data_IF_231592946642
#
_entry.id   IF_231592946642
#
_cell.length_a   1.000
_cell.length_b   1.000
_cell.length_c   1.000
_cell.angle_alpha   90.00
_cell.angle_beta   90.00
_cell.angle_gamma   90.00
#
_symmetry.space_group_name_H-M   'P 1'
#
loop_
_entity.id
_entity.type
_entity.pdbx_description
1 polymer ?
#
# COMPACT_ATOMS: atom_id res chain seq x y z
N UNK A 1 -65.92 -0.08 35.18
CA UNK A 1 -64.93 0.56 36.12
C UNK A 1 -63.78 -0.29 36.02
N UNK A 2 -62.98 0.67 35.93
CA UNK A 2 -61.78 -0.04 35.80
C UNK A 2 -60.31 0.71 35.30
N UNK A 3 -60.03 1.77 36.40
CA UNK A 3 -59.08 2.89 36.56
C UNK A 3 -57.71 2.52 35.19
N UNK A 4 -57.57 2.98 34.69
CA UNK A 4 -56.42 4.35 34.76
C UNK A 4 -55.54 4.43 35.41
N UNK A 5 -54.67 3.21 35.36
CA UNK A 5 -53.05 3.26 36.15
C UNK A 5 -51.92 4.21 34.99
N UNK A 6 -51.70 5.51 35.31
CA UNK A 6 -50.54 6.21 35.44
C UNK A 6 -49.66 5.94 34.65
N UNK A 7 -49.84 6.84 33.27
CA UNK A 7 -48.68 7.36 32.20
C UNK A 7 -47.41 8.25 33.52
N UNK A 8 -47.04 7.79 34.49
CA UNK A 8 -45.71 8.11 35.44
C UNK A 8 -44.77 7.46 35.05
N UNK A 9 -43.92 6.80 33.75
CA UNK A 9 -43.08 6.38 34.19
C UNK A 9 -41.54 6.48 33.24
N UNK A 10 -42.15 7.60 32.03
CA UNK A 10 -41.34 7.97 31.00
C UNK A 10 -40.27 9.29 31.11
N UNK A 11 -40.30 9.08 32.27
CA UNK A 11 -39.18 10.87 32.66
C UNK A 11 -38.07 10.52 34.30
N UNK A 12 -38.18 9.22 34.49
CA UNK A 12 -37.05 8.95 35.42
C UNK A 12 -35.95 7.85 34.23
N UNK A 13 -35.13 9.09 34.32
CA UNK A 13 -33.74 8.45 34.02
C UNK A 13 -32.98 9.22 32.78
N UNK A 14 -33.05 10.14 32.68
CA UNK A 14 -31.95 11.19 31.69
C UNK A 14 -31.23 11.49 32.65
N UNK A 15 -30.05 10.81 32.65
CA UNK A 15 -28.92 11.19 33.66
C UNK A 15 -28.48 12.80 33.10
N UNK A 16 -28.23 13.56 34.00
CA UNK A 16 -28.17 14.55 33.45
C UNK A 16 -26.60 15.19 33.85
N UNK A 17 -26.02 15.01 32.28
CA UNK A 17 -24.79 15.07 31.75
C UNK A 17 -24.11 16.26 30.86
N UNK A 18 -24.33 17.07 31.93
CA UNK A 18 -23.87 18.99 31.69
C UNK A 18 -22.59 18.45 30.70
N UNK A 19 -21.87 17.90 30.51
CA UNK A 19 -20.44 18.20 30.11
C UNK A 19 -20.46 16.69 28.52
N UNK A 20 -21.71 16.51 28.66
CA UNK A 20 -21.92 15.02 27.51
C UNK A 20 -20.83 14.77 27.35
N UNK A 21 -19.99 13.87 28.52
CA UNK A 21 -18.78 12.52 28.66
C UNK A 21 -19.70 11.28 28.58
N UNK A 22 -18.71 10.48 28.08
CA UNK A 22 -19.01 9.07 27.52
C UNK A 22 -19.44 8.32 28.97
N UNK A 23 -20.72 7.62 28.80
CA UNK A 23 -20.64 7.21 30.49
C UNK A 23 -20.35 5.73 30.92
N UNK A 24 -20.04 5.47 31.95
CA UNK A 24 -19.54 4.41 32.50
C UNK A 24 -20.33 3.09 32.20
N UNK A 25 -19.81 1.84 32.61
CA UNK A 25 -20.61 0.79 32.71
C UNK A 25 -21.72 0.79 33.35
N UNK A 26 -22.13 1.38 33.88
CA UNK A 26 -23.11 1.81 35.14
C UNK A 26 -23.95 2.66 34.57
N UNK A 27 -23.94 3.22 33.17
CA UNK A 27 -24.97 4.40 32.93
C UNK A 27 -24.54 5.76 33.57
N UNK A 28 -23.50 5.93 34.27
CA UNK A 28 -23.14 7.24 34.95
C UNK A 28 -22.69 7.90 34.21
N UNK A 29 -22.80 9.59 34.34
CA UNK A 29 -21.35 10.47 33.34
C UNK A 29 -19.98 9.46 34.25
N UNK A 30 -18.62 9.42 33.23
CA UNK A 30 -17.51 9.59 33.55
C UNK A 30 -16.68 10.84 34.80
N UNK A 31 -16.43 10.58 35.72
CA UNK A 31 -15.50 11.41 36.86
C UNK A 31 -15.10 12.23 35.89
N UNK A 32 -14.72 13.43 35.80
CA UNK A 32 -13.83 14.18 35.18
C UNK A 32 -12.67 14.02 34.65
N UNK A 33 -12.05 13.44 36.36
CA UNK A 33 -10.55 13.69 36.23
C UNK A 33 -10.47 11.67 35.27
N UNK A 34 -11.33 10.83 35.74
CA UNK A 34 -10.94 9.60 35.02
C UNK A 34 -10.47 10.16 33.36
N UNK A 35 -11.68 10.80 32.88
CA UNK A 35 -11.84 11.05 32.04
C UNK A 35 -10.59 11.70 31.14
N UNK A 36 -9.92 12.95 31.92
CA UNK A 36 -8.79 13.36 31.64
C UNK A 36 -7.38 12.16 31.63
N UNK A 37 -7.37 11.68 33.01
CA UNK A 37 -6.17 10.46 33.31
C UNK A 37 -6.39 9.57 32.02
N UNK A 38 -7.41 9.05 31.53
CA UNK A 38 -7.02 7.94 30.13
C UNK A 38 -6.56 8.92 28.85
N UNK A 39 -6.66 10.21 29.27
CA UNK A 39 -6.70 11.06 27.70
C UNK A 39 -7.81 10.86 26.87
N UNK A 40 -9.24 10.48 26.99
CA UNK A 40 -10.27 10.96 26.42
C UNK A 40 -10.60 12.51 26.18
N UNK A 41 -10.22 13.40 26.60
CA UNK A 41 -10.09 14.79 26.35
C UNK A 41 -9.30 15.07 24.95
N UNK A 42 -8.36 14.32 24.32
CA UNK A 42 -7.62 14.47 23.46
C UNK A 42 -8.69 13.82 21.86
N UNK A 43 -8.64 14.60 20.68
CA UNK A 43 -9.69 14.26 19.50
C UNK A 43 -9.15 13.57 18.35
N UNK A 44 -8.72 12.91 17.93
CA UNK A 44 -8.13 12.48 16.78
C UNK A 44 -8.99 12.52 15.21
N UNK A 45 -8.53 12.90 14.44
CA UNK A 45 -8.96 12.28 12.96
C UNK A 45 -8.52 11.11 12.19
N UNK A 46 -9.69 10.65 11.59
CA UNK A 46 -8.82 9.86 11.12
C UNK A 46 -9.90 10.42 9.26
N UNK A 47 -9.07 10.95 8.31
CA UNK A 47 -9.88 10.93 6.85
C UNK A 47 -9.61 9.60 6.13
N UNK A 48 -9.20 8.62 5.74
CA UNK A 48 -9.62 7.36 5.69
C UNK A 48 -11.20 6.80 5.99
N UNK A 49 -11.18 6.89 7.53
CA UNK A 49 -12.56 6.56 8.08
C UNK A 49 -13.53 7.83 7.45
N UNK A 50 -13.53 9.24 6.54
CA UNK A 50 -14.27 9.35 6.33
C UNK A 50 -14.68 11.14 7.36
N UNK A 51 -13.13 10.98 7.88
CA UNK A 51 -12.82 12.60 8.84
C UNK A 51 -13.44 12.23 10.22
N UNK A 52 -13.90 10.66 10.78
CA UNK A 52 -14.14 9.67 11.78
C UNK A 52 -13.09 10.58 13.19
N UNK A 53 -13.97 11.23 14.45
CA UNK A 53 -12.88 11.30 15.45
C UNK A 53 -13.59 10.68 16.18
N UNK A 54 -11.61 9.99 16.66
CA UNK A 54 -11.67 8.80 17.49
C UNK A 54 -11.43 9.95 19.34
N UNK A 55 -12.17 9.22 19.99
CA UNK A 55 -11.93 10.22 21.81
C UNK A 55 -10.64 9.24 22.18
N UNK A 56 -9.66 10.06 22.71
CA UNK A 56 -8.35 9.23 22.85
C UNK A 56 -7.28 8.92 22.27
N UNK A 57 -5.59 8.51 22.71
CA UNK A 57 -5.25 7.67 22.01
C UNK A 57 -5.09 6.54 21.78
N UNK A 58 -5.39 5.74 22.92
CA UNK A 58 -6.02 4.44 22.76
C UNK A 58 -6.94 3.96 21.85
N UNK A 59 -8.24 4.45 21.84
CA UNK A 59 -9.62 4.36 21.17
C UNK A 59 -8.58 4.52 19.17
N UNK A 60 -7.78 5.61 19.11
CA UNK A 60 -7.32 5.71 17.86
C UNK A 60 -6.32 5.04 17.71
N UNK A 61 -5.42 4.33 18.05
CA UNK A 61 -4.56 2.81 17.69
C UNK A 61 -5.51 1.51 17.49
N UNK A 62 -6.96 1.53 18.14
CA UNK A 62 -7.45 0.57 18.14
C UNK A 62 -8.16 0.79 16.95
N UNK A 63 -8.91 1.98 16.26
CA UNK A 63 -9.22 1.90 14.73
C UNK A 63 -8.39 1.43 14.14
N UNK A 64 -6.93 1.30 13.81
CA UNK A 64 -6.52 0.75 12.74
C UNK A 64 -6.89 -0.88 11.90
N UNK A 65 -7.30 -1.48 13.29
CA UNK A 65 -7.61 -3.08 13.16
C UNK A 65 -9.23 -2.73 13.18
N UNK A 66 -9.97 -1.93 13.23
CA UNK A 66 -10.96 -1.65 12.88
C UNK A 66 -11.71 -2.34 12.00
N UNK A 67 -13.23 -2.75 11.22
CA UNK A 67 -13.14 -3.30 9.91
C UNK A 67 -13.63 -1.52 9.32
N UNK A 68 -13.91 -0.81 9.68
CA UNK A 68 -13.99 1.36 9.22
C UNK A 68 -12.88 1.65 8.28
N UNK A 69 -11.76 1.73 9.41
CA UNK A 69 -10.22 1.84 8.26
C UNK A 69 -9.85 0.60 7.86
N UNK A 70 -10.02 -0.73 7.91
CA UNK A 70 -9.93 -1.69 7.02
C UNK A 70 -10.17 -1.53 5.54
N UNK A 71 -11.48 -0.82 5.82
CA UNK A 71 -12.53 -0.67 4.42
C UNK A 71 -12.64 0.47 3.38
N UNK A 72 -11.87 1.04 4.73
CA UNK A 72 -11.47 2.65 3.97
C UNK A 72 -10.25 2.16 3.19
N UNK A 73 -9.42 1.77 3.57
CA UNK A 73 -7.95 1.08 2.74
C UNK A 73 -8.71 0.59 1.71
N UNK A 74 -9.25 -0.30 1.93
CA UNK A 74 -9.69 -1.52 0.85
C UNK A 74 -10.47 -0.60 -0.51
N UNK A 75 -11.09 0.25 0.15
CA UNK A 75 -11.86 1.37 -1.55
C UNK A 75 -10.90 2.18 -2.09
N UNK A 76 -9.62 2.26 -1.31
CA UNK A 76 -8.39 2.94 -2.04
C UNK A 76 -7.35 1.81 -2.71
N UNK A 77 -7.61 0.35 -3.20
CA UNK A 77 -7.12 -0.57 -3.71
C UNK A 77 -5.93 -0.67 -2.59
N UNK A 78 -5.50 -0.70 -1.25
CA UNK A 78 -4.16 -0.44 -0.41
C UNK A 78 -4.46 -2.25 0.58
N UNK A 79 -3.65 -2.76 0.52
CA UNK A 79 -3.80 -3.86 1.28
C UNK A 79 -3.89 -3.40 3.26
N UNK A 80 -4.44 -3.60 3.97
CA UNK A 80 -4.24 -3.12 5.44
C UNK A 80 -3.14 -4.18 5.82
N UNK A 81 -1.84 -3.29 6.25
CA UNK A 81 -0.89 -3.84 6.44
C UNK A 81 -0.06 -3.29 7.73
N UNK A 82 0.54 -3.93 8.17
CA UNK A 82 1.13 -2.82 9.15
C UNK A 82 2.06 -2.00 8.85
N UNK A 83 2.56 -1.51 7.59
CA UNK A 83 3.61 -0.32 6.85
C UNK A 83 2.34 0.76 6.99
N UNK A 84 0.92 0.78 7.25
CA UNK A 84 -0.07 1.76 7.51
C UNK A 84 -0.26 2.13 8.40
N UNK A 85 -0.01 1.44 9.41
CA UNK A 85 -0.33 1.88 10.87
C UNK A 85 0.34 3.46 11.17
N UNK A 86 -0.80 4.08 11.69
CA UNK A 86 -0.72 5.65 11.87
C UNK A 86 -0.80 6.61 10.74
N UNK A 87 -1.23 6.09 9.50
CA UNK A 87 -1.52 6.78 8.42
C UNK A 87 -2.93 7.03 8.60
N UNK A 88 -3.05 8.35 8.99
CA UNK A 88 -4.67 8.77 8.73
C UNK A 88 -4.95 9.57 7.51
N UNK A 89 -3.72 10.28 6.56
CA UNK A 89 -4.17 11.20 5.15
C UNK A 89 -4.76 9.79 4.25
N UNK A 90 -5.70 10.39 3.16
CA UNK A 90 -5.76 9.51 1.81
C UNK A 90 -4.82 9.97 0.93
N UNK A 91 -4.00 11.09 1.21
CA UNK A 91 -3.39 11.35 -0.23
C UNK A 91 -1.59 10.89 0.18
N UNK A 92 -1.38 10.75 1.67
CA UNK A 92 -0.41 9.63 2.31
C UNK A 92 -0.17 8.63 2.16
N UNK A 93 -1.01 8.15 2.49
CA UNK A 93 -1.55 6.44 2.30
C UNK A 93 -1.12 5.85 0.73
N UNK A 94 -1.80 6.77 -0.22
CA UNK A 94 -1.44 6.45 -1.62
C UNK A 94 0.42 6.68 -2.02
N UNK A 95 0.82 7.93 -1.03
CA UNK A 95 1.91 7.84 -1.33
C UNK A 95 3.36 6.94 -1.35
N UNK A 96 2.71 6.19 0.19
CA UNK A 96 3.12 5.33 0.37
C UNK A 96 3.27 3.80 0.05
N UNK A 97 1.76 3.72 -0.43
CA UNK A 97 2.00 2.74 -1.11
C UNK A 97 2.51 2.34 -2.67
N UNK A 98 2.38 3.25 -3.36
CA UNK A 98 3.06 3.95 -4.50
C UNK A 98 4.40 3.51 -4.12
N UNK A 99 5.38 4.04 -3.39
CA UNK A 99 6.73 3.91 -2.90
C UNK A 99 7.17 2.31 -2.53
N UNK A 100 5.82 2.09 -1.76
CA UNK A 100 6.19 0.38 -1.46
C UNK A 100 6.27 -0.99 -2.50
N UNK A 101 5.45 -0.30 -3.67
CA UNK A 101 5.36 -0.77 -4.88
C UNK A 101 6.43 -0.97 -5.41
N UNK A 102 6.94 0.05 -5.38
CA UNK A 102 8.52 0.26 -5.73
C UNK A 102 9.26 0.00 -5.83
N UNK A 103 9.46 -0.63 -4.71
CA UNK A 103 10.14 -1.02 -3.96
C UNK A 103 10.15 -2.67 -3.70
N UNK A 104 8.89 -2.99 -3.77
CA UNK A 104 8.66 -4.60 -3.94
C UNK A 104 9.33 -4.47 -5.20
N UNK A 105 8.94 -4.37 -6.63
CA UNK A 105 9.23 -4.44 -8.01
C UNK A 105 10.60 -4.77 -7.84
N UNK A 106 11.36 -3.36 -7.44
CA UNK A 106 12.64 -3.46 -7.40
C UNK A 106 13.62 -4.68 -7.04
N UNK A 107 12.60 -5.72 -6.05
CA UNK A 107 13.55 -6.61 -5.20
C UNK A 107 12.48 -7.86 -5.88
N UNK A 108 11.49 -7.86 -7.30
CA UNK A 108 11.66 -9.20 -7.61
C UNK A 108 12.63 -9.34 -8.82
N UNK A 109 12.86 -10.51 -8.58
CA UNK A 109 13.68 -11.37 -9.85
C UNK A 109 13.20 -10.95 -11.07
N UNK A 110 13.85 -10.07 -11.94
CA UNK A 110 13.39 -10.76 -13.27
C UNK A 110 14.01 -11.39 -14.30
N UNK A 111 14.10 -12.71 -14.69
CA UNK A 111 14.89 -13.31 -15.33
C UNK A 111 15.56 -12.90 -16.64
N UNK A 112 14.81 -12.30 -17.29
CA UNK A 112 14.66 -11.47 -18.80
C UNK A 112 16.32 -10.94 -18.47
N UNK A 113 16.68 -9.69 -17.05
CA UNK A 113 17.38 -9.11 -16.96
C UNK A 113 18.38 -9.38 -15.67
N UNK A 114 18.25 -9.84 -14.98
CA UNK A 114 18.78 -10.67 -13.92
C UNK A 114 19.36 -11.54 -14.00
N UNK A 115 18.46 -12.39 -14.94
CA UNK A 115 19.49 -13.73 -15.30
C UNK A 115 20.79 -13.58 -15.52
N UNK A 116 22.07 -14.42 -15.19
CA UNK A 116 23.64 -14.22 -15.74
C UNK A 116 23.72 -15.54 -17.20
N UNK A 117 23.62 -15.01 -18.12
CA UNK A 117 24.40 -15.86 -19.32
C UNK A 117 25.62 -15.54 -19.58
N UNK A 118 26.14 -16.90 -20.30
CA UNK A 118 27.03 -16.23 -20.64
C UNK A 118 27.07 -16.34 -22.22
N UNK A 119 27.78 -15.68 -23.14
CA UNK A 119 27.98 -15.18 -24.70
C UNK A 119 29.36 -15.92 -24.78
N UNK A 120 29.14 -16.40 -26.15
CA UNK A 120 29.53 -17.13 -26.80
C UNK A 120 31.36 -16.71 -26.81
N UNK A 121 31.89 -15.57 -26.11
CA UNK A 121 32.96 -14.93 -26.27
C UNK A 121 33.61 -14.91 -24.48
N UNK A 122 32.80 -15.90 -23.48
CA UNK A 122 32.64 -15.90 -22.52
C UNK A 122 32.42 -14.51 -21.58
N UNK A 123 31.78 -13.81 -21.74
CA UNK A 123 31.22 -12.56 -21.02
C UNK A 123 29.82 -12.80 -20.86
N UNK A 124 29.72 -12.69 -19.07
CA UNK A 124 28.44 -12.62 -18.31
C UNK A 124 27.70 -11.44 -18.51
N UNK A 125 26.79 -11.42 -19.39
CA UNK A 125 25.47 -10.26 -19.54
C UNK A 125 24.19 -11.06 -19.47
N UNK A 126 22.84 -10.46 -19.01
CA UNK A 126 21.38 -10.58 -19.20
C UNK A 126 20.86 -11.13 -20.33
N UNK A 127 20.02 -11.86 -20.14
CA UNK A 127 19.33 -12.87 -21.25
C UNK A 127 18.84 -11.84 -22.70
N UNK A 128 18.68 -10.65 -21.81
CA UNK A 128 18.30 -9.67 -23.10
C UNK A 128 18.77 -8.72 -23.61
N UNK A 129 20.35 -8.69 -23.28
CA UNK A 129 21.86 -8.34 -23.58
C UNK A 129 22.17 -9.46 -25.02
N UNK A 130 21.78 -10.66 -24.65
CA UNK A 130 22.26 -12.12 -24.99
C UNK A 130 21.70 -11.83 -26.55
N UNK A 131 20.20 -11.47 -26.14
CA UNK A 131 19.52 -11.71 -27.43
C UNK A 131 19.87 -10.55 -28.29
N UNK A 132 20.71 -9.36 -28.02
CA UNK A 132 20.72 -8.34 -28.87
C UNK A 132 21.70 -8.60 -29.46
N UNK A 133 22.76 -8.96 -28.58
CA UNK A 133 24.45 -9.30 -29.35
C UNK A 133 24.12 -10.06 -30.58
N UNK A 134 23.57 -11.72 -29.99
CA UNK A 134 23.34 -12.69 -31.13
C UNK A 134 22.55 -12.09 -32.58
N UNK A 135 21.76 -11.21 -32.23
CA UNK A 135 21.29 -10.45 -33.54
C UNK A 135 22.17 -10.08 -33.90
N UNK A 136 22.91 -8.91 -33.49
CA UNK A 136 24.14 -8.18 -34.40
C UNK A 136 24.93 -8.99 -35.19
N UNK A 137 25.29 -10.29 -33.98
CA UNK A 137 26.11 -10.86 -34.77
C UNK A 137 25.70 -11.78 -36.31
N UNK A 138 24.63 -12.24 -36.35
CA UNK A 138 23.80 -12.26 -37.56
C UNK A 138 23.93 -11.59 -38.41
N UNK A 139 23.35 -10.27 -38.75
CA UNK A 139 23.49 -9.23 -39.30
C UNK A 139 24.81 -8.95 -40.13
N UNK A 140 25.93 -9.58 -38.96
CA UNK A 140 27.25 -8.84 -39.98
C UNK A 140 27.31 -9.04 -41.45
N UNK A 141 26.99 -8.95 -42.71
CA UNK A 141 27.89 -9.57 -43.75
C UNK A 141 29.36 -9.66 -43.93
N UNK A 142 29.27 -10.87 -44.52
CA UNK A 142 30.91 -10.90 -44.55
C UNK A 142 31.32 -10.36 -45.08
N UNK A 143 32.72 -10.08 -44.70
CA UNK A 143 33.44 -8.67 -45.06
C UNK A 143 33.98 -9.53 -45.96
N UNK A 144 33.62 -9.19 -47.46
CA UNK A 144 33.86 -9.41 -48.57
C UNK A 144 35.68 -9.32 -49.02
N UNK A 145 36.27 -10.76 -49.26
CA UNK A 145 37.74 -10.78 -49.08
C UNK A 145 38.38 -10.08 -50.82
N UNK A 146 38.73 -9.61 -51.21
CA UNK A 146 38.94 -8.70 -52.65
C UNK A 146 40.46 -9.79 -52.54
N UNK A 147 40.24 -10.93 -52.88
CA UNK A 147 41.98 -11.95 -52.63
C UNK A 147 41.56 -12.82 -53.72
N UNK A 148 41.34 -12.68 -55.19
CA UNK A 148 42.13 -13.66 -56.16
C UNK A 148 41.39 -13.07 -57.13
N UNK A 149 41.39 -12.40 -58.17
CA UNK A 149 41.07 -12.77 -59.75
C UNK A 149 42.78 -12.52 -60.89
N UNK A 150 43.28 -13.53 -60.01
CA UNK A 150 44.57 -13.39 -61.26
C UNK A 150 44.24 -14.16 -62.61
N UNK A 151 43.99 -13.08 -63.80
CA UNK A 151 43.74 -13.94 -64.83
C UNK A 151 44.67 -15.09 -65.54
N UNK A 152 44.22 -15.63 -65.54
CA UNK A 152 45.16 -17.08 -66.88
C UNK A 152 44.38 -16.48 -68.58
N UNK A 153 45.31 -16.21 -69.16
CA UNK A 153 44.48 -15.91 -70.58
C UNK A 153 45.51 -17.02 -70.78
N UNK A 154 44.77 -18.50 -71.53
CA UNK A 154 44.98 -19.44 -72.13
C UNK A 154 44.51 -18.93 -73.94
N UNK A 155 45.40 -18.86 -74.67
CA UNK A 155 45.11 -18.76 -75.92
C UNK A 155 45.02 -20.31 -76.55
N UNK A 156 44.74 -21.03 -77.24
CA UNK A 156 44.52 -21.82 -77.76
C UNK A 156 44.15 -21.68 -78.99
N UNK A 157 45.06 -22.86 -79.64
CA UNK A 157 44.79 -23.13 -80.88
C UNK A 157 44.36 -21.72 -82.59
#
# INVERSE_FOLDING_TARGET
AGDTQDGLDREAGRIWNPKNLPMDADGKPIAVWLYKLHGLSKEFVCEICGNHVYPGRLNFEKHFFEMRHTRGLKCLQIPNSLHFFGVTGIEEARALWANLKKASAANLFDPAEDEECEDPNGNIVSPAELARRMAMQQNAAPVANPVSEFQYQFQGE
#
